data_IF_344588544196
#
_entry.id   IF_344588544196
#
_cell.length_a   1.000
_cell.length_b   1.000
_cell.length_c   1.000
_cell.angle_alpha   90.00
_cell.angle_beta   90.00
_cell.angle_gamma   90.00
#
_symmetry.space_group_name_H-M   'P 1'
#
loop_
_entity.id
_entity.type
_entity.pdbx_description
1 polymer ?
#
# COMPACT_ATOMS: atom_id res chain seq x y z
N UNK A 1 1.75 -6.81 14.52
CA UNK A 1 2.07 -6.01 12.95
C UNK A 1 2.51 -4.66 13.46
N UNK A 2 3.77 -3.94 13.31
CA UNK A 2 4.41 -2.67 13.76
C UNK A 2 3.89 -1.76 12.51
N UNK A 3 2.70 -1.48 12.55
CA UNK A 3 2.44 -0.31 11.62
C UNK A 3 1.84 1.29 12.78
N UNK A 4 3.03 1.86 13.42
CA UNK A 4 2.91 2.60 14.05
C UNK A 4 2.04 3.90 13.78
N UNK A 5 1.20 4.87 14.37
CA UNK A 5 0.51 5.97 14.16
C UNK A 5 1.32 6.97 13.25
N UNK A 6 2.60 7.19 13.92
CA UNK A 6 3.94 8.02 13.33
C UNK A 6 4.30 7.61 11.87
N UNK A 7 4.40 5.90 11.40
CA UNK A 7 4.92 5.72 10.44
C UNK A 7 3.48 6.08 9.04
N UNK A 8 2.40 5.67 9.62
CA UNK A 8 0.96 5.98 8.80
C UNK A 8 1.09 7.33 8.50
N UNK A 9 1.18 8.18 9.58
CA UNK A 9 1.21 9.84 9.42
C UNK A 9 2.17 10.25 7.82
N UNK A 10 3.50 9.73 8.69
CA UNK A 10 4.56 10.30 7.39
C UNK A 10 3.99 9.39 6.43
N UNK A 11 4.09 8.48 5.93
CA UNK A 11 3.46 8.01 4.57
C UNK A 11 2.47 8.68 3.72
N UNK A 12 1.64 9.02 4.80
CA UNK A 12 0.08 10.20 4.17
C UNK A 12 0.58 11.21 3.71
N UNK A 13 1.63 11.94 4.74
CA UNK A 13 2.41 13.17 4.15
C UNK A 13 3.24 12.81 2.49
N UNK A 14 3.89 11.78 2.74
CA UNK A 14 4.95 11.36 1.80
C UNK A 14 4.32 11.68 0.07
N UNK A 15 3.00 10.70 0.44
CA UNK A 15 2.36 10.26 -1.02
C UNK A 15 0.44 11.58 -1.35
N UNK A 16 0.78 12.51 -0.40
CA UNK A 16 -0.67 13.29 -0.56
C UNK A 16 -0.30 13.54 -1.52
N UNK A 17 -1.13 14.22 -1.99
CA UNK A 17 -1.55 14.73 -3.48
C UNK A 17 -1.85 16.17 -3.15
N UNK A 18 -2.28 16.51 -2.17
CA UNK A 18 -2.85 18.20 -1.47
C UNK A 18 -2.25 18.30 -0.14
N UNK A 19 -2.37 19.25 0.68
CA UNK A 19 -2.75 19.30 1.96
C UNK A 19 -3.96 19.25 2.61
N UNK A 20 -3.85 18.70 3.73
CA UNK A 20 -4.65 17.29 4.07
C UNK A 20 -5.17 16.16 3.60
N UNK A 21 -4.59 15.83 2.27
CA UNK A 21 -5.14 14.40 1.58
C UNK A 21 -4.51 13.34 2.35
N UNK A 22 -5.50 12.77 2.96
CA UNK A 22 -5.44 11.52 3.89
C UNK A 22 -6.08 10.59 2.79
N UNK A 23 -6.61 10.67 2.21
CA UNK A 23 -7.18 9.24 1.23
C UNK A 23 -7.22 9.18 0.05
N UNK A 24 -6.63 9.72 -1.08
CA UNK A 24 -6.03 9.66 -2.73
C UNK A 24 -5.78 8.34 -2.63
N UNK A 25 -5.98 7.83 -3.95
CA UNK A 25 -5.61 6.40 -4.39
C UNK A 25 -3.89 5.88 -4.02
N UNK A 26 -3.10 7.30 -4.33
CA UNK A 26 -2.24 7.41 -3.65
C UNK A 26 -1.67 7.15 -2.52
N UNK A 27 -2.15 7.80 -1.86
CA UNK A 27 -1.75 7.43 -0.39
C UNK A 27 -2.51 6.17 0.25
N UNK A 28 -3.72 5.48 -0.54
CA UNK A 28 -3.81 4.17 0.15
C UNK A 28 -2.86 3.20 -0.69
N UNK A 29 -2.58 3.15 -1.55
CA UNK A 29 -1.43 2.40 -2.10
C UNK A 29 -0.44 2.14 -1.21
N UNK A 30 0.21 3.53 -0.53
CA UNK A 30 1.14 3.62 -0.09
C UNK A 30 0.91 2.51 0.97
N UNK A 31 -0.15 3.01 2.01
CA UNK A 31 -0.35 2.31 3.35
C UNK A 31 -0.80 0.84 2.89
N UNK A 32 -1.87 0.55 2.40
CA UNK A 32 -2.04 -1.12 1.72
C UNK A 32 -0.44 -1.95 1.60
N UNK A 33 0.55 -0.92 0.71
CA UNK A 33 1.99 -1.38 0.25
C UNK A 33 2.93 -1.68 1.90
N UNK A 34 2.86 -0.89 2.66
CA UNK A 34 3.19 -0.95 4.32
C UNK A 34 2.27 -2.11 4.59
N UNK A 35 1.52 -2.52 5.05
CA UNK A 35 0.82 -3.11 5.68
C UNK A 35 0.93 -4.59 4.95
N UNK A 36 1.12 -4.59 3.30
CA UNK A 36 1.34 -6.25 2.69
C UNK A 36 2.43 -6.20 3.05
N UNK A 37 3.76 -5.52 3.07
CA UNK A 37 5.39 -5.92 3.52
C UNK A 37 5.07 -6.01 4.89
N UNK A 38 4.65 -5.55 6.13
CA UNK A 38 4.52 -5.95 7.35
C UNK A 38 4.23 -7.36 7.53
N UNK A 39 2.85 -7.69 6.80
CA UNK A 39 2.26 -8.69 7.09
C UNK A 39 2.94 -10.28 6.18
N UNK A 40 3.24 -10.10 5.03
CA UNK A 40 4.45 -11.04 4.40
C UNK A 40 5.42 -11.40 5.52
N UNK A 41 6.39 -10.15 6.23
CA UNK A 41 7.25 -10.28 6.98
C UNK A 41 6.60 -11.39 8.14
N UNK A 42 5.42 -11.21 8.74
CA UNK A 42 4.69 -11.87 9.75
C UNK A 42 4.86 -13.33 9.43
N UNK A 43 4.32 -13.33 7.97
CA UNK A 43 3.98 -15.05 7.46
C UNK A 43 5.39 -15.88 7.54
N UNK A 44 6.53 -14.58 7.40
CA UNK A 44 7.77 -16.02 6.76
C UNK A 44 7.74 -16.43 8.35
N UNK A 45 7.51 -16.12 9.51
CA UNK A 45 7.67 -16.86 10.86
C UNK A 45 6.08 -17.56 11.50
N UNK A 46 5.90 -17.63 10.52
CA UNK A 46 4.54 -17.91 11.26
C UNK A 46 3.71 -18.15 9.98
N UNK A 47 4.24 -19.10 9.24
CA UNK A 47 3.17 -19.43 7.80
C UNK A 47 2.05 -20.07 8.07
N UNK A 48 1.63 -20.55 9.17
CA UNK A 48 -0.02 -21.59 9.67
C UNK A 48 -0.57 -20.13 9.96
N UNK A 49 -0.46 -18.98 9.88
CA UNK A 49 -1.26 -18.16 10.26
C UNK A 49 -2.58 -17.84 9.42
N UNK A 50 -3.64 -18.91 9.05
CA UNK A 50 -4.27 -18.77 7.89
C UNK A 50 -5.08 -17.54 7.83
N UNK A 51 -5.25 -16.62 8.95
CA UNK A 51 -5.90 -15.24 8.63
C UNK A 51 -5.30 -14.51 8.58
N UNK A 52 -3.88 -14.52 8.28
CA UNK A 52 -3.11 -13.70 8.30
C UNK A 52 -3.01 -13.29 6.39
N UNK A 53 -2.73 -15.00 6.18
CA UNK A 53 -2.58 -14.87 5.05
C UNK A 53 -3.32 -14.51 4.07
N UNK A 54 -5.01 -15.17 4.50
CA UNK A 54 -6.23 -14.41 3.76
C UNK A 54 -5.99 -13.01 3.39
N UNK A 55 -6.01 -12.08 4.54
CA UNK A 55 -6.14 -11.20 4.45
C UNK A 55 -5.10 -10.46 4.11
N UNK A 56 -3.85 -10.70 3.44
CA UNK A 56 -2.74 -10.25 2.87
C UNK A 56 -3.00 -10.62 1.40
N UNK A 57 -3.78 -11.74 1.01
CA UNK A 57 -4.37 -11.76 -0.77
C UNK A 57 -5.42 -10.80 -0.44
N UNK A 58 -6.35 -10.38 0.52
CA UNK A 58 -7.28 -9.16 -0.13
C UNK A 58 -6.62 -7.74 -0.36
N UNK A 59 -5.54 -7.84 0.47
CA UNK A 59 -4.87 -6.36 0.77
C UNK A 59 -3.91 -6.07 -0.52
N UNK A 60 -3.50 -7.32 -1.47
CA UNK A 60 -3.12 -7.26 -2.54
C UNK A 60 -3.72 -7.28 -3.57
N UNK A 61 -4.87 -8.05 -3.33
CA UNK A 61 -6.38 -7.52 -4.42
C UNK A 61 -6.62 -5.88 -4.38
N UNK A 62 -6.82 -5.74 -3.12
CA UNK A 62 -7.15 -3.79 -2.83
C UNK A 62 -6.47 -3.24 -3.65
N UNK A 63 -4.69 -3.42 -3.64
CA UNK A 63 -3.95 -2.51 -3.85
C UNK A 63 -3.78 -2.73 -5.09
N UNK A 64 -3.75 -4.14 -5.96
CA UNK A 64 -3.96 -3.99 -7.28
C UNK A 64 -5.52 -2.97 -8.13
N UNK A 65 -6.53 -3.20 -7.45
CA UNK A 65 -7.21 -2.15 -8.37
C UNK A 65 -7.48 -0.66 -7.84
N UNK A 66 -6.69 -0.43 -7.07
CA UNK A 66 -6.38 0.77 -6.32
C UNK A 66 -5.12 1.30 -7.64
N UNK A 67 -4.22 0.33 -7.80
CA UNK A 67 -3.01 1.02 -9.10
C UNK A 67 -3.70 0.71 -10.36
N UNK A 68 -4.53 -0.13 -10.68
CA UNK A 68 -5.63 -0.09 -12.12
C UNK A 68 -6.29 1.48 -12.34
N UNK A 69 -7.05 1.40 -11.81
CA UNK A 69 -7.62 2.80 -11.10
C UNK A 69 -6.72 3.90 -11.57
N UNK A 70 -5.73 3.93 -10.50
CA UNK A 70 -4.95 4.99 -11.00
C UNK A 70 -4.06 5.19 -12.08
N UNK A 71 -3.62 4.16 -12.94
CA UNK A 71 -3.31 3.84 -13.86
C UNK A 71 -4.27 4.52 -15.18
N UNK A 72 -5.84 4.03 -15.31
CA UNK A 72 -6.73 4.94 -16.43
C UNK A 72 -6.76 6.27 -15.63
N UNK A 73 -6.51 6.69 -14.81
CA UNK A 73 -6.58 8.23 -14.42
C UNK A 73 -5.49 9.03 -14.90
N UNK A 74 -4.20 8.56 -14.63
CA UNK A 74 -3.30 9.54 -14.69
C UNK A 74 -2.22 8.06 -14.52
N UNK A 75 -1.63 8.05 -15.56
CA UNK A 75 -0.60 7.21 -15.95
C UNK A 75 0.78 7.73 -15.62
N UNK A 76 1.36 9.17 -15.32
CA UNK A 76 2.34 9.39 -15.29
C UNK A 76 2.20 9.70 -13.84
N UNK A 77 1.59 9.68 -12.94
CA UNK A 77 1.24 9.18 -11.95
C UNK A 77 1.50 8.00 -11.16
N UNK A 78 0.77 6.86 -11.85
CA UNK A 78 0.84 5.93 -12.05
C UNK A 78 2.17 5.31 -11.65
N UNK A 79 2.99 5.78 -13.08
CA UNK A 79 4.45 5.03 -13.08
C UNK A 79 5.38 5.65 -11.86
N UNK A 80 5.18 6.96 -11.72
CA UNK A 80 5.90 7.46 -10.56
C UNK A 80 5.99 6.80 -8.99
N UNK A 81 4.44 6.64 -8.84
CA UNK A 81 4.22 6.21 -7.57
C UNK A 81 4.48 4.40 -7.89
N UNK A 82 4.98 3.79 -8.44
CA UNK A 82 5.13 2.40 -8.82
C UNK A 82 6.79 2.13 -8.30
N UNK A 83 7.39 3.20 -8.92
CA UNK A 83 9.39 3.66 -8.82
C UNK A 83 8.96 3.79 -7.16
N UNK A 84 8.58 5.09 -7.05
CA UNK A 84 9.15 5.20 -5.04
C UNK A 84 8.68 4.15 -4.60
N UNK A 85 7.71 3.24 -4.35
CA UNK A 85 7.29 2.04 -3.79
C UNK A 85 7.90 0.93 -4.00
N UNK A 86 8.89 1.30 -5.21
CA UNK A 86 9.84 -0.37 -5.55
C UNK A 86 8.69 -1.48 -5.86
N UNK A 87 7.81 -1.14 -6.58
CA UNK A 87 6.30 -2.29 -7.30
C UNK A 87 6.71 -2.80 -8.07
N UNK A 88 6.41 -3.63 -9.27
CA UNK A 88 6.62 -4.37 -9.97
C UNK A 88 5.90 -3.87 -11.27
N UNK A 89 4.79 -3.12 -10.98
CA UNK A 89 3.75 -2.85 -11.91
C UNK A 89 3.72 -1.53 -12.34
#
# INVERSE_FOLDING_TARGET
MSFTVERKQALIKEFATTAGDTGSPAVQVALLSERIKSLTDHLQTHEKDFHSRRGLLVMVGQRRRLLDYLRRKNEGRYKELIERLGLRR
#
